data_IF_960438576896
#
_entry.id   IF_960438576896
#
_cell.length_a   1.000
_cell.length_b   1.000
_cell.length_c   1.000
_cell.angle_alpha   90.00
_cell.angle_beta   90.00
_cell.angle_gamma   90.00
#
_symmetry.space_group_name_H-M   'P 1'
#
loop_
_entity.id
_entity.type
_entity.pdbx_description
1 polymer ?
#
# COMPACT_ATOMS: atom_id res chain seq x y z
N UNK A 1 3.74 21.38 6.06
CA UNK A 1 3.97 20.01 5.56
C UNK A 1 5.05 20.92 3.97
N UNK A 2 6.24 20.18 4.37
CA UNK A 2 6.86 20.33 2.61
C UNK A 2 6.90 19.73 1.56
N UNK A 3 5.43 20.24 1.26
CA UNK A 3 4.86 19.52 -0.43
C UNK A 3 5.08 20.72 -1.41
N UNK A 4 6.45 20.91 -2.08
CA UNK A 4 6.57 21.69 -3.54
C UNK A 4 5.59 21.50 -4.02
N UNK A 5 5.15 20.33 -4.69
CA UNK A 5 4.61 19.95 -5.76
C UNK A 5 2.46 20.68 -5.25
N UNK A 6 2.36 20.70 -4.73
CA UNK A 6 0.82 21.20 -4.05
C UNK A 6 0.58 22.92 -4.56
N UNK A 7 0.25 22.70 -5.35
CA UNK A 7 -0.83 23.89 -5.88
C UNK A 7 -1.80 24.79 -4.78
N UNK A 8 -1.77 25.28 -3.70
CA UNK A 8 -3.28 25.32 -3.01
C UNK A 8 -4.32 26.40 -3.58
N UNK A 9 -3.84 26.70 -4.80
CA UNK A 9 -5.69 27.24 -5.61
C UNK A 9 -6.18 25.89 -6.57
N UNK A 10 -5.72 24.85 -6.36
CA UNK A 10 -6.32 23.36 -7.03
C UNK A 10 -7.14 23.00 -6.16
N UNK A 11 -8.24 22.65 -6.43
CA UNK A 11 -9.08 21.39 -5.60
C UNK A 11 -8.54 20.29 -5.59
N UNK A 12 -8.64 19.75 -4.43
CA UNK A 12 -8.00 18.70 -3.52
C UNK A 12 -8.23 17.71 -4.44
N UNK A 13 -9.31 17.11 -5.37
CA UNK A 13 -9.70 16.22 -6.45
C UNK A 13 -8.49 16.33 -7.52
N UNK A 14 -7.65 17.20 -7.60
CA UNK A 14 -7.24 17.01 -8.70
C UNK A 14 -5.68 16.25 -8.50
N UNK A 15 -5.36 15.98 -7.33
CA UNK A 15 -4.13 15.18 -6.60
C UNK A 15 -4.78 13.52 -6.59
N UNK A 16 -3.40 12.64 -6.66
CA UNK A 16 -3.32 11.78 -6.20
C UNK A 16 -3.74 11.27 -4.75
N UNK A 17 -3.77 9.73 -4.64
CA UNK A 17 -4.78 9.65 -3.16
C UNK A 17 -3.39 9.66 -2.39
N UNK A 18 -2.64 10.07 -2.52
CA UNK A 18 -0.92 10.12 -1.00
C UNK A 18 -1.43 11.61 -1.05
N UNK A 19 -1.18 12.31 -1.93
CA UNK A 19 -1.59 13.67 -2.03
C UNK A 19 -2.04 14.55 -1.24
N UNK A 20 -3.92 13.96 -1.30
CA UNK A 20 -5.28 13.67 -0.63
C UNK A 20 -5.09 13.52 0.83
N UNK A 21 -4.34 12.34 0.87
CA UNK A 21 -4.12 12.09 2.75
C UNK A 21 -3.37 12.75 3.11
N UNK A 22 -1.81 13.50 2.62
CA UNK A 22 -1.59 14.17 3.63
C UNK A 22 -1.74 15.66 3.54
N UNK A 23 -2.42 16.04 3.19
CA UNK A 23 -3.59 17.47 2.97
C UNK A 23 -4.83 17.18 3.79
N UNK A 24 -5.51 16.31 4.53
CA UNK A 24 -6.07 15.42 5.40
C UNK A 24 -5.35 15.79 6.41
N UNK A 25 -4.52 14.99 6.91
CA UNK A 25 -3.43 15.22 7.71
C UNK A 25 -2.73 16.57 8.15
N UNK A 26 -2.31 17.50 7.22
CA UNK A 26 -1.81 19.06 7.16
C UNK A 26 -3.43 19.52 8.12
N UNK A 27 -4.38 19.58 7.69
CA UNK A 27 -6.15 20.06 8.11
C UNK A 27 -5.79 19.59 9.31
N UNK A 28 -5.57 18.23 10.02
CA UNK A 28 -6.33 18.02 11.16
C UNK A 28 -5.22 18.93 12.08
N UNK A 29 -3.77 19.04 12.03
CA UNK A 29 -2.67 19.52 12.62
C UNK A 29 -3.26 20.64 12.71
N UNK A 30 -3.42 21.44 11.03
CA UNK A 30 -3.71 23.03 11.79
C UNK A 30 -5.06 23.58 12.88
N UNK A 31 -5.56 22.70 12.80
CA UNK A 31 -6.78 22.42 14.08
C UNK A 31 -5.96 22.52 15.61
N UNK A 32 -4.93 22.44 15.50
CA UNK A 32 -3.64 22.50 17.33
C UNK A 32 -4.61 21.27 18.05
N UNK A 33 -5.07 19.88 17.24
CA UNK A 33 -5.78 18.80 17.86
C UNK A 33 -4.45 18.40 18.95
N UNK A 34 -4.81 17.72 20.58
CA UNK A 34 -4.09 17.47 21.40
C UNK A 34 -3.86 15.54 21.13
N UNK A 35 -4.57 15.36 20.69
CA UNK A 35 -4.87 13.93 20.02
C UNK A 35 -5.02 13.86 18.51
N UNK A 36 -4.41 12.99 17.53
CA UNK A 36 -4.31 12.34 16.69
C UNK A 36 -4.86 10.87 16.44
N UNK A 37 -5.83 10.81 16.07
CA UNK A 37 -6.27 9.25 15.83
C UNK A 37 -5.59 9.10 14.05
N UNK A 38 -5.15 8.21 13.26
CA UNK A 38 -4.87 7.92 12.26
C UNK A 38 -5.08 6.39 11.74
N UNK A 39 -5.68 6.38 10.94
CA UNK A 39 -6.80 4.78 10.67
C UNK A 39 -5.73 4.59 9.08
N UNK A 40 -4.87 3.52 9.10
CA UNK A 40 -4.19 3.56 7.98
C UNK A 40 -3.62 4.28 7.02
N UNK A 41 -3.20 5.23 7.35
CA UNK A 41 -2.88 6.53 7.03
C UNK A 41 -1.93 6.44 5.63
N UNK A 42 -0.77 4.73 5.91
CA UNK A 42 0.07 4.65 4.71
C UNK A 42 -0.54 3.76 3.29
N UNK A 43 -1.67 3.66 3.46
CA UNK A 43 -2.33 2.31 2.57
C UNK A 43 -2.00 2.87 1.11
N UNK A 44 -2.43 4.50 0.81
CA UNK A 44 -2.16 4.85 -0.38
C UNK A 44 -0.91 5.90 -0.69
N UNK A 45 0.00 5.21 -0.30
CA UNK A 45 1.07 6.34 0.02
C UNK A 45 2.21 5.48 -0.98
N UNK A 46 2.98 6.13 -1.48
CA UNK A 46 4.19 5.57 -1.92
C UNK A 46 5.07 5.63 -0.71
N UNK A 47 6.40 4.70 -1.31
CA UNK A 47 7.67 4.36 0.16
C UNK A 47 7.80 6.30 0.40
N UNK A 48 8.44 7.26 -0.31
CA UNK A 48 8.74 8.53 0.02
C UNK A 48 7.85 9.15 0.57
N UNK A 49 6.44 9.16 0.19
CA UNK A 49 5.08 9.97 0.71
C UNK A 49 4.91 9.29 2.59
N UNK A 50 5.37 7.70 2.68
CA UNK A 50 5.20 7.36 4.22
C UNK A 50 6.42 7.61 4.78
N UNK A 51 7.68 8.10 3.96
CA UNK A 51 8.76 8.58 5.24
C UNK A 51 8.62 10.19 5.58
N UNK A 52 8.13 11.00 4.74
CA UNK A 52 7.48 12.21 4.92
C UNK A 52 6.37 12.48 6.07
N UNK A 53 5.25 11.02 6.00
CA UNK A 53 4.16 10.96 7.37
C UNK A 53 5.12 10.61 8.36
N UNK A 54 5.92 9.26 8.47
CA UNK A 54 6.78 9.22 9.76
C UNK A 54 7.64 10.27 9.67
N UNK A 55 8.11 11.35 9.57
CA UNK A 55 8.62 11.88 10.15
C UNK A 55 7.96 13.46 10.66
N UNK A 56 6.44 13.58 9.86
CA UNK A 56 5.52 14.65 10.96
C UNK A 56 5.21 13.81 12.06
N UNK A 57 4.86 12.78 11.83
CA UNK A 57 4.29 11.93 13.21
C UNK A 57 5.42 12.18 14.09
N UNK A 58 6.29 12.32 14.08
CA UNK A 58 7.61 12.24 14.79
C UNK A 58 8.02 13.74 15.91
N UNK A 59 7.58 15.00 14.56
CA UNK A 59 7.22 15.71 15.12
C UNK A 59 6.34 16.54 15.89
N UNK A 60 5.37 15.85 15.82
CA UNK A 60 4.01 16.22 16.47
C UNK A 60 4.42 15.36 17.56
N UNK A 61 5.07 14.48 17.78
CA UNK A 61 5.45 13.84 19.12
C UNK A 61 6.42 14.80 19.91
N UNK A 62 7.30 14.90 18.98
CA UNK A 62 7.81 16.17 20.08
C UNK A 62 7.24 17.74 20.05
N UNK A 63 6.44 17.97 20.00
CA UNK A 63 5.61 18.92 20.16
C UNK A 63 4.34 18.17 21.38
N UNK A 64 4.59 17.12 21.67
CA UNK A 64 3.48 17.15 22.76
C UNK A 64 2.30 16.70 22.32
N UNK A 65 2.22 16.81 21.09
CA UNK A 65 0.40 15.61 20.51
C UNK A 65 0.41 14.29 20.26
N UNK A 66 -0.46 13.72 21.43
CA UNK A 66 -0.61 12.56 21.32
C UNK A 66 -1.11 11.56 20.15
N UNK A 67 -0.51 10.85 19.81
CA UNK A 67 -0.88 10.22 18.02
C UNK A 67 -0.97 8.59 18.37
N UNK A 68 -2.43 8.67 18.31
CA UNK A 68 -2.68 6.79 18.25
C UNK A 68 -2.90 6.55 16.39
N UNK A 69 -2.30 5.24 16.18
CA UNK A 69 -1.96 4.75 14.92
C UNK A 69 -2.00 3.61 14.83
N UNK A 70 -2.90 3.51 13.81
CA UNK A 70 -3.78 1.97 13.68
C UNK A 70 -3.11 1.49 12.07
N UNK A 71 -2.32 0.26 12.16
CA UNK A 71 -1.69 -0.15 10.91
C UNK A 71 -1.80 -1.43 10.82
N UNK A 72 -1.78 -2.19 10.23
CA UNK A 72 -1.17 -4.07 9.25
C UNK A 72 0.87 -3.58 9.44
N UNK A 73 1.50 -2.46 9.24
CA UNK A 73 2.38 -2.38 8.50
C UNK A 73 3.22 -2.30 9.82
N UNK A 74 4.04 -3.66 9.96
CA UNK A 74 4.70 -3.50 11.63
C UNK A 74 6.12 -2.72 11.47
N UNK A 75 6.56 -2.68 10.30
CA UNK A 75 7.76 -2.04 10.01
C UNK A 75 7.71 -0.30 10.53
N UNK A 76 6.33 0.39 9.38
CA UNK A 76 5.98 1.41 10.05
C UNK A 76 5.76 1.77 11.45
N UNK A 77 4.79 0.93 11.99
CA UNK A 77 4.88 0.86 13.63
C UNK A 77 6.17 0.79 14.56
N UNK A 78 7.05 -0.20 14.01
CA UNK A 78 7.79 -0.22 14.79
C UNK A 78 8.81 0.98 14.47
N UNK A 79 8.92 1.71 13.28
CA UNK A 79 9.70 3.48 13.67
C UNK A 79 9.29 4.46 14.25
N UNK A 80 8.05 4.71 14.28
CA UNK A 80 7.15 5.69 15.17
C UNK A 80 6.48 5.63 16.21
N UNK A 81 6.41 4.17 16.72
CA UNK A 81 5.42 4.05 17.80
C UNK A 81 6.09 3.73 19.25
N UNK A 82 5.55 4.07 20.59
CA UNK A 82 6.27 4.21 21.92
C UNK A 82 6.02 2.70 22.21
N UNK A 83 4.64 2.35 22.27
CA UNK A 83 3.60 1.32 22.82
C UNK A 83 2.88 0.33 21.76
N UNK A 84 2.89 -1.06 21.63
CA UNK A 84 2.15 -1.24 20.98
C UNK A 84 0.91 -1.96 21.70
N UNK A 85 -0.56 -1.91 20.87
CA UNK A 85 -1.65 -2.77 21.39
C UNK A 85 -2.51 -3.42 20.51
N UNK A 86 -2.30 -4.90 20.92
CA UNK A 86 -2.58 -5.61 19.57
C UNK A 86 -4.39 -6.14 20.40
N UNK A 87 -4.76 -6.08 19.30
CA UNK A 87 -6.73 -6.64 18.90
C UNK A 87 -6.74 -7.66 18.19
N UNK A 88 -7.56 -8.73 18.47
CA UNK A 88 -7.60 -9.88 17.51
C UNK A 88 -8.94 -10.12 17.64
N UNK A 89 -9.78 -10.62 16.88
CA UNK A 89 -11.54 -10.40 16.69
C UNK A 89 -11.74 -10.14 18.11
N UNK A 90 -12.07 -8.48 17.76
CA UNK A 90 -12.18 -7.43 18.64
C UNK A 90 -12.07 -7.65 20.29
N UNK A 91 -10.86 -8.73 20.60
CA UNK A 91 -10.56 -8.37 21.89
C UNK A 91 -8.95 -8.24 21.90
N UNK A 92 -9.04 -7.52 22.69
CA UNK A 92 -7.41 -6.98 23.55
C UNK A 92 -6.56 -7.78 24.11
N UNK A 93 -5.68 -8.43 22.93
CA UNK A 93 -4.65 -9.33 23.04
C UNK A 93 -3.49 -8.41 24.69
N UNK A 94 -2.97 -7.89 24.36
CA UNK A 94 -1.89 -7.38 25.07
C UNK A 94 -1.36 -6.00 25.00
N UNK A 95 -0.90 -5.29 25.30
CA UNK A 95 -0.22 -3.84 25.05
C UNK A 95 1.63 -3.77 25.79
N UNK A 96 2.28 -3.67 25.23
CA UNK A 96 3.66 -3.37 25.66
C UNK A 96 4.55 -2.30 24.62
N UNK A 97 5.70 -2.00 25.57
CA UNK A 97 6.48 -1.03 25.14
C UNK A 97 7.21 -1.65 23.70
N UNK A 98 7.21 -1.34 22.70
CA UNK A 98 7.59 -1.38 21.27
C UNK A 98 9.39 -1.45 21.36
N UNK A 99 9.83 -0.76 22.46
CA UNK A 99 11.61 -1.72 23.03
C UNK A 99 11.71 -2.96 23.42
N UNK A 100 10.43 -3.26 23.76
CA UNK A 100 10.22 -5.16 24.36
C UNK A 100 10.00 -6.17 23.01
N UNK A 101 9.51 -5.33 21.55
CA UNK A 101 9.19 -5.95 21.18
C UNK A 101 10.04 -6.07 19.48
N UNK A 102 9.93 -7.61 19.17
CA UNK A 102 10.23 -7.58 17.69
C UNK A 102 8.77 -7.73 16.82
N UNK A 103 9.49 -7.98 15.58
CA UNK A 103 8.33 -8.10 14.80
C UNK A 103 7.54 -9.15 14.89
N UNK A 104 8.51 -10.47 14.74
CA UNK A 104 7.71 -11.56 14.94
C UNK A 104 6.77 -11.97 16.48
N UNK A 105 6.77 -11.18 17.45
CA UNK A 105 6.70 -11.23 18.78
C UNK A 105 5.37 -10.54 18.24
N UNK A 106 5.12 -8.90 17.48
CA UNK A 106 3.69 -9.05 17.22
C UNK A 106 2.97 -9.51 16.54
N UNK A 107 3.51 -10.41 15.33
CA UNK A 107 3.19 -11.37 14.61
C UNK A 107 1.67 -12.34 15.26
N UNK A 108 2.95 -12.89 16.65
CA UNK A 108 2.45 -13.86 17.00
C UNK A 108 1.21 -13.93 18.09
N UNK A 109 1.53 -11.97 18.92
CA UNK A 109 0.06 -11.69 19.09
C UNK A 109 -1.12 -11.40 18.22
N UNK A 110 -0.85 -10.79 17.07
CA UNK A 110 -1.73 -11.06 16.11
C UNK A 110 -2.59 -12.08 15.49
N UNK A 111 -1.95 -13.19 15.42
CA UNK A 111 -2.17 -14.88 14.73
C UNK A 111 -2.78 -15.41 16.21
N UNK A 112 -2.23 -15.35 17.02
CA UNK A 112 -2.36 -16.17 18.16
C UNK A 112 -1.44 -17.15 18.51
N UNK A 113 -0.68 -17.80 17.34
CA UNK A 113 0.26 -18.94 17.61
C UNK A 113 1.65 -18.29 16.64
N UNK A 114 2.24 -19.10 17.33
CA UNK A 114 3.73 -18.93 16.66
C UNK A 114 3.84 -19.49 15.33
N UNK A 115 4.26 -18.73 14.19
CA UNK A 115 4.23 -18.98 13.03
C UNK A 115 5.74 -19.47 12.68
N UNK A 116 5.92 -20.66 12.67
CA UNK A 116 7.56 -21.23 12.29
C UNK A 116 8.15 -21.25 11.10
N UNK A 117 6.69 -21.08 9.96
CA UNK A 117 6.85 -21.13 9.36
C UNK A 117 5.77 -20.20 8.11
N UNK A 118 6.65 -18.55 7.73
CA UNK A 118 5.62 -17.77 7.40
C UNK A 118 5.27 -17.80 6.00
N UNK A 119 5.68 -18.31 4.86
CA UNK A 119 5.17 -18.94 3.50
C UNK A 119 5.85 -20.26 3.20
N UNK A 120 4.85 -21.15 3.77
CA UNK A 120 5.11 -22.58 3.35
C UNK A 120 5.13 -22.78 2.23
N UNK A 121 5.96 -23.16 1.03
CA UNK A 121 5.91 -23.46 -0.52
C UNK A 121 6.21 -24.76 -0.43
N UNK A 122 4.97 -25.11 -0.87
CA UNK A 122 4.53 -26.40 -1.27
C UNK A 122 5.10 -26.46 -2.72
N UNK A 123 6.03 -27.39 -3.34
CA UNK A 123 6.47 -27.73 -4.56
C UNK A 123 5.37 -28.43 -5.59
N UNK A 124 4.68 -27.49 -6.28
CA UNK A 124 3.40 -28.25 -7.44
C UNK A 124 4.23 -28.30 -9.22
N UNK A 125 4.15 -29.75 -9.12
CA UNK A 125 4.35 -29.70 -10.52
C UNK A 125 4.10 -29.02 -11.76
N UNK A 126 4.53 -27.42 -12.33
CA UNK A 126 4.10 -26.68 -13.44
C UNK A 126 3.86 -27.29 -14.68
N UNK A 127 2.55 -27.82 -15.09
CA UNK A 127 2.26 -28.38 -16.22
C UNK A 127 2.35 -27.29 -17.63
N UNK A 128 1.80 -27.76 -19.05
CA UNK A 128 2.13 -27.17 -20.43
C UNK A 128 1.07 -25.51 -20.22
N UNK A 129 1.54 -24.72 -20.88
CA UNK A 129 0.89 -23.57 -21.16
C UNK A 129 -0.45 -23.96 -21.19
N UNK A 130 -1.33 -22.72 -20.32
CA UNK A 130 -2.55 -22.99 -20.30
C UNK A 130 -3.12 -21.47 -20.91
N UNK A 131 -2.31 -20.78 -20.54
CA UNK A 131 -2.61 -18.61 -21.59
C UNK A 131 -1.55 -18.42 -21.94
N UNK A 132 -1.66 -17.52 -22.67
CA UNK A 132 -0.84 -16.61 -23.65
C UNK A 132 -1.09 -15.84 -23.79
N UNK A 133 -0.71 -14.65 -23.99
CA UNK A 133 -1.08 -13.29 -23.75
C UNK A 133 0.43 -12.79 -25.13
N UNK A 134 -0.20 -12.26 -26.14
CA UNK A 134 1.53 -11.42 -27.22
C UNK A 134 0.70 -10.53 -27.54
N UNK A 135 1.76 -9.26 -27.28
CA UNK A 135 2.08 -8.21 -27.99
C UNK A 135 0.22 -7.42 -27.46
N UNK A 136 0.05 -7.68 -26.62
CA UNK A 136 -1.24 -6.73 -25.80
C UNK A 136 -0.59 -5.19 -25.72
N UNK A 137 -1.85 -4.31 -26.37
CA UNK A 137 -1.68 -3.24 -26.22
C UNK A 137 -2.98 -2.54 -25.86
N UNK A 138 -3.32 -1.91 -25.19
CA UNK A 138 -4.44 -0.82 -24.44
C UNK A 138 -4.22 0.65 -25.01
N UNK A 139 -5.36 1.20 -25.32
CA UNK A 139 -4.89 2.95 -25.31
C UNK A 139 -5.60 3.93 -24.50
N UNK A 140 -5.19 4.46 -23.79
CA UNK A 140 -6.02 5.25 -22.83
C UNK A 140 -7.87 5.70 -22.98
N UNK A 141 -8.49 5.55 -23.09
CA UNK A 141 -9.77 6.08 -23.37
C UNK A 141 -10.06 8.01 -23.15
N UNK A 142 -9.15 8.52 -22.79
CA UNK A 142 -9.39 9.80 -22.45
C UNK A 142 -8.46 10.52 -23.59
N UNK A 143 -6.78 9.45 -23.84
CA UNK A 143 -6.08 10.32 -24.88
C UNK A 143 -5.72 9.12 -25.29
N UNK A 144 -6.01 8.57 -26.48
CA UNK A 144 -5.69 7.14 -27.90
C UNK A 144 -4.33 7.21 -28.77
N UNK A 145 -4.09 8.88 -27.91
CA UNK A 145 -2.23 8.96 -28.28
C UNK A 145 -1.33 8.02 -27.11
N UNK A 146 -1.81 7.87 -25.94
CA UNK A 146 -1.60 7.56 -24.51
C UNK A 146 -1.19 5.83 -24.45
N UNK A 147 -0.35 5.19 -24.82
CA UNK A 147 -0.42 3.51 -24.57
C UNK A 147 -0.38 3.38 -22.44
N UNK A 148 -1.56 2.71 -22.46
CA UNK A 148 -1.77 2.19 -20.95
C UNK A 148 -0.92 1.10 -20.88
N UNK A 149 -1.01 0.49 -22.08
CA UNK A 149 -0.09 -1.51 -22.03
C UNK A 149 0.11 -0.94 -23.11
N UNK A 150 1.71 -1.39 -22.91
CA UNK A 150 2.44 -1.17 -24.27
C UNK A 150 3.06 -2.64 -24.54
N UNK A 151 2.60 -3.42 -25.46
CA UNK A 151 3.66 -4.72 -26.24
C UNK A 151 3.37 -5.28 -25.04
N UNK A 152 2.78 -5.72 -24.05
CA UNK A 152 2.97 -6.85 -23.21
C UNK A 152 2.43 -8.09 -23.51
N UNK A 153 3.48 -9.35 -23.04
CA UNK A 153 3.61 -10.77 -23.78
C UNK A 153 3.99 -11.52 -22.59
N UNK A 154 3.09 -12.46 -22.47
CA UNK A 154 3.49 -13.52 -21.01
C UNK A 154 2.89 -15.00 -21.34
N UNK A 155 3.04 -15.81 -20.50
CA UNK A 155 2.53 -17.47 -20.55
C UNK A 155 2.02 -17.59 -18.74
N UNK A 156 1.14 -18.24 -19.41
CA UNK A 156 0.77 -19.00 -17.56
C UNK A 156 0.56 -20.47 -18.05
N UNK A 157 1.15 -21.33 -17.08
CA UNK A 157 1.23 -22.49 -17.17
C UNK A 157 0.23 -23.28 -16.40
N UNK A 158 0.32 -24.34 -16.16
CA UNK A 158 -0.98 -25.07 -15.61
C UNK A 158 0.09 -25.41 -14.22
N UNK A 159 -1.23 -25.13 -12.57
CA UNK A 159 0.02 -24.80 -11.58
C UNK A 159 0.49 -24.26 -11.31
N UNK A 160 0.89 -23.01 -12.21
CA UNK A 160 1.91 -21.85 -11.97
C UNK A 160 0.81 -20.16 -11.47
N UNK A 161 1.26 -20.32 -10.65
CA UNK A 161 1.33 -18.50 -10.05
C UNK A 161 2.46 -17.54 -9.96
N UNK A 162 1.57 -16.81 -11.40
CA UNK A 162 2.42 -15.51 -12.29
C UNK A 162 2.39 -14.47 -11.46
N UNK A 163 3.34 -13.78 -10.89
CA UNK A 163 2.94 -12.86 -10.01
C UNK A 163 3.37 -11.40 -11.10
N UNK A 164 2.88 -10.47 -10.42
CA UNK A 164 3.71 -9.14 -11.61
C UNK A 164 3.50 -8.00 -10.41
N UNK A 165 4.24 -7.57 -10.92
CA UNK A 165 5.24 -6.71 -9.71
C UNK A 165 5.78 -5.17 -10.63
N UNK A 166 5.45 -4.12 -10.23
CA UNK A 166 6.14 -2.58 -10.56
C UNK A 166 5.48 -1.58 -9.60
N UNK A 167 6.14 -0.47 -9.90
CA UNK A 167 5.60 0.39 -8.76
C UNK A 167 4.09 1.08 -9.17
N UNK A 168 3.77 2.06 -8.26
CA UNK A 168 2.06 2.55 -8.68
C UNK A 168 2.00 3.20 -10.22
N UNK A 169 0.95 3.24 -10.65
CA UNK A 169 1.29 3.93 -11.91
C UNK A 169 1.56 2.71 -13.50
N UNK A 170 2.09 1.77 -13.24
CA UNK A 170 3.31 1.22 -14.04
C UNK A 170 2.12 0.22 -14.82
N UNK A 171 1.08 0.02 -14.63
CA UNK A 171 0.01 -0.31 -15.66
C UNK A 171 -0.54 -1.80 -15.13
N UNK A 172 -0.29 -2.72 -14.24
CA UNK A 172 -0.32 -3.59 -13.95
C UNK A 172 -2.19 -4.45 -14.14
N UNK A 173 -2.74 -3.18 -13.58
CA UNK A 173 -4.02 -3.02 -13.01
C UNK A 173 -4.78 -2.98 -15.17
N UNK A 174 -4.33 -2.19 -15.60
CA UNK A 174 -4.53 -2.29 -16.82
C UNK A 174 -4.43 -3.27 -17.36
N UNK A 175 -3.35 -4.06 -17.30
CA UNK A 175 -3.42 -5.25 -18.44
C UNK A 175 -4.18 -5.94 -18.03
N UNK A 176 -4.49 -6.47 -16.55
CA UNK A 176 -5.69 -7.32 -16.39
C UNK A 176 -6.77 -6.91 -16.86
N UNK A 177 -7.39 -5.83 -16.84
CA UNK A 177 -8.23 -4.87 -17.19
C UNK A 177 -8.53 -5.50 -18.60
N UNK A 178 -7.28 -5.38 -19.40
CA UNK A 178 -7.50 -5.50 -21.09
C UNK A 178 -8.03 -6.93 -21.68
N UNK A 179 -6.98 -8.02 -20.75
CA UNK A 179 -7.29 -9.52 -20.73
C UNK A 179 -8.37 -9.98 -20.40
N UNK A 180 -9.25 -9.41 -19.11
CA UNK A 180 -10.47 -9.53 -18.70
C UNK A 180 -11.82 -9.19 -19.54
N UNK A 181 -11.44 -7.87 -20.49
CA UNK A 181 -12.12 -7.66 -21.36
C UNK A 181 -12.77 -6.23 -20.62
N UNK A 182 -12.68 -5.40 -19.57
CA UNK A 182 -13.21 -4.47 -19.19
C UNK A 182 -12.38 -3.22 -19.72
N UNK A 183 -11.13 -3.58 -20.39
CA UNK A 183 -10.69 -2.63 -21.26
C UNK A 183 -10.91 -2.97 -22.54
N UNK A 184 -10.85 -1.94 -23.82
CA UNK A 184 -11.16 -2.24 -25.12
C UNK A 184 -9.21 -2.74 -25.60
N UNK A 185 -9.15 -4.03 -25.83
CA UNK A 185 -7.49 -4.43 -26.49
C UNK A 185 -7.30 -3.80 -28.02
N UNK A 186 -6.15 -2.88 -28.26
CA UNK A 186 -6.25 -1.67 -29.17
C UNK A 186 -5.19 -3.31 -30.36
N UNK A 187 -4.24 -3.88 -29.51
CA UNK A 187 -3.59 -4.52 -30.32
C UNK A 187 -3.52 -5.77 -29.79
N UNK A 188 -2.81 -7.20 -30.06
CA UNK A 188 -2.30 -8.29 -29.72
C UNK A 188 -3.22 -9.13 -29.22
N UNK A 189 -2.95 -10.31 -28.78
CA UNK A 189 -3.86 -11.69 -28.79
C UNK A 189 -3.79 -12.20 -27.63
#
# INVERSE_FOLDING_TARGET
>A
LKMPDVNVALPVYHYGGGHQQLIEIAKAINKKAKLLILDEPTSSLTKAETAILLDIIRDLKRKGVACVMISHKLDEVAAVCDTVSVIRDGTHVGTRPMSELNTNDIIAMMVGREIKNLFPREEHPIGDVFFEAKNVTCLDVNNPARKRVDNVSFKLRKGEILGFAGLVGAGRTEVMETLFGMRPRSAGT
#
